data_IF_277418483981
#
_entry.id   IF_277418483981
#
_cell.length_a   1.000
_cell.length_b   1.000
_cell.length_c   1.000
_cell.angle_alpha   90.00
_cell.angle_beta   90.00
_cell.angle_gamma   90.00
#
_symmetry.space_group_name_H-M   'P 1'
#
loop_
_entity.id
_entity.type
_entity.pdbx_description
1 polymer ?
#
# COMPACT_ATOMS: atom_id res chain seq x y z
N UNK A 1 18.18 6.43 -15.55
CA UNK A 1 16.77 6.87 -14.93
C UNK A 1 16.88 6.40 -13.60
N UNK A 2 16.41 7.43 -13.13
CA UNK A 2 16.23 7.49 -11.75
C UNK A 2 15.65 6.78 -10.82
N UNK A 3 16.18 6.21 -9.48
CA UNK A 3 15.13 5.45 -9.04
C UNK A 3 13.68 5.54 -8.36
N UNK A 4 13.76 7.40 -8.24
CA UNK A 4 12.24 7.38 -8.56
C UNK A 4 11.53 7.48 -9.75
N UNK A 5 12.08 7.22 -10.93
CA UNK A 5 11.47 7.44 -12.01
C UNK A 5 11.18 5.68 -12.70
N UNK A 6 12.26 4.48 -11.85
CA UNK A 6 11.87 3.30 -12.02
C UNK A 6 10.95 3.03 -10.74
N UNK A 7 10.43 3.47 -10.46
CA UNK A 7 9.46 3.04 -9.07
C UNK A 7 7.74 3.64 -9.68
N UNK A 8 8.10 4.69 -10.77
CA UNK A 8 6.92 5.46 -10.89
C UNK A 8 6.32 4.55 -12.68
N UNK A 9 7.75 4.25 -12.93
CA UNK A 9 7.48 3.39 -14.60
C UNK A 9 6.80 2.18 -14.46
N UNK A 10 7.10 1.70 -12.89
CA UNK A 10 6.79 0.00 -12.44
C UNK A 10 5.07 0.35 -12.35
N UNK A 11 4.39 1.20 -11.60
CA UNK A 11 3.54 1.53 -11.05
C UNK A 11 2.69 1.44 -11.89
N UNK A 12 2.92 2.61 -13.13
CA UNK A 12 2.63 2.82 -14.43
C UNK A 12 1.60 1.68 -15.39
N UNK A 13 3.30 0.49 -15.31
CA UNK A 13 2.53 -0.86 -15.76
C UNK A 13 1.81 -1.56 -14.96
N UNK A 14 1.77 -1.80 -14.12
CA UNK A 14 1.00 -2.28 -12.66
C UNK A 14 -0.21 -1.62 -13.12
N UNK A 15 -0.49 -0.12 -13.00
CA UNK A 15 -2.10 0.16 -13.28
C UNK A 15 -2.61 -0.33 -14.61
N UNK A 16 -1.86 -0.33 -15.70
CA UNK A 16 -1.98 -0.88 -17.25
C UNK A 16 -2.83 -2.85 -16.90
N UNK A 17 -1.48 -2.99 -16.45
CA UNK A 17 -2.09 -4.48 -15.84
C UNK A 17 -2.96 -5.32 -15.16
N UNK A 18 -4.15 -4.31 -14.43
CA UNK A 18 -4.65 -4.53 -13.44
C UNK A 18 -6.34 -3.55 -14.19
N UNK A 19 -5.97 -3.22 -15.62
CA UNK A 19 -7.18 -2.59 -15.99
C UNK A 19 -7.50 -1.24 -15.21
N UNK A 20 -6.54 -0.76 -14.47
CA UNK A 20 -7.08 0.90 -14.38
C UNK A 20 -5.74 1.72 -15.54
N UNK A 21 -6.32 3.52 -14.95
CA UNK A 21 -5.88 4.13 -15.98
C UNK A 21 -4.54 4.26 -15.88
N UNK A 22 -3.85 4.11 -16.80
CA UNK A 22 -2.31 4.15 -16.88
C UNK A 22 -2.07 5.76 -16.71
N UNK A 23 -2.26 6.90 -16.95
CA UNK A 23 -2.39 8.03 -17.53
C UNK A 23 -2.95 8.70 -16.04
N UNK A 24 -2.82 7.90 -14.82
CA UNK A 24 -3.54 8.63 -13.46
C UNK A 24 -2.59 9.45 -12.79
N UNK A 25 -3.03 10.64 -12.35
CA UNK A 25 -1.84 11.31 -11.50
C UNK A 25 -1.31 10.68 -10.31
N UNK A 26 -0.27 10.59 -10.04
CA UNK A 26 0.09 9.53 -9.10
C UNK A 26 1.16 10.74 -7.88
N UNK A 27 1.15 11.05 -6.56
CA UNK A 27 1.80 11.37 -6.11
C UNK A 27 1.81 9.92 -4.62
N UNK A 28 3.80 10.63 -4.41
CA UNK A 28 4.29 9.88 -3.20
C UNK A 28 3.79 10.27 -2.62
N UNK A 29 2.82 9.56 -1.04
CA UNK A 29 1.93 10.12 0.22
C UNK A 29 2.76 9.57 1.10
N UNK A 30 3.68 8.23 1.00
CA UNK A 30 4.69 7.54 2.15
C UNK A 30 5.83 7.04 1.90
N UNK A 31 6.98 7.55 2.35
CA UNK A 31 8.06 7.88 2.32
C UNK A 31 8.39 6.50 3.09
N UNK A 32 9.56 5.35 2.47
CA UNK A 32 9.82 4.07 3.13
C UNK A 32 10.82 5.14 4.68
N UNK A 33 10.10 5.28 5.91
CA UNK A 33 10.56 5.53 7.26
C UNK A 33 10.85 4.81 7.58
N UNK A 34 12.24 4.56 7.76
CA UNK A 34 12.97 3.90 9.00
C UNK A 34 12.40 4.53 10.17
N UNK A 35 12.06 3.66 11.23
CA UNK A 35 11.64 3.78 12.19
C UNK A 35 12.86 2.64 13.26
N UNK A 36 13.31 3.03 14.50
CA UNK A 36 13.81 1.45 15.43
C UNK A 36 12.80 1.03 15.59
N UNK A 37 11.59 1.27 15.37
CA UNK A 37 10.11 0.26 15.76
C UNK A 37 9.78 -0.48 14.61
N UNK A 38 9.39 0.17 13.42
CA UNK A 38 8.91 -0.11 12.24
C UNK A 38 9.35 0.42 10.85
N UNK A 39 10.41 -0.75 10.10
CA UNK A 39 10.75 -0.18 9.24
C UNK A 39 9.46 -0.28 8.21
N UNK A 40 8.54 0.50 7.45
CA UNK A 40 7.99 0.38 6.27
C UNK A 40 8.97 0.51 5.15
N UNK A 41 10.23 0.24 4.87
CA UNK A 41 11.19 0.43 4.38
C UNK A 41 11.06 -0.33 3.49
N UNK A 42 10.47 -1.22 2.65
CA UNK A 42 10.28 -2.51 1.79
C UNK A 42 9.48 -1.69 0.62
N UNK A 43 8.69 -0.82 0.80
CA UNK A 43 7.37 -0.07 -0.22
C UNK A 43 7.74 1.12 -0.18
N UNK A 44 7.16 1.76 -1.45
CA UNK A 44 7.29 3.33 -1.55
C UNK A 44 5.29 3.38 -1.82
N UNK A 45 4.95 4.19 -1.14
CA UNK A 45 3.43 4.62 -0.86
C UNK A 45 2.88 5.19 -1.87
N UNK A 46 2.24 5.08 -2.83
CA UNK A 46 1.58 6.54 -3.99
C UNK A 46 0.53 6.15 -3.57
N UNK A 47 -0.37 7.51 -3.66
CA UNK A 47 -2.11 7.78 -4.21
C UNK A 47 -1.84 8.08 -5.61
N UNK A 48 -3.25 7.44 -6.22
CA UNK A 48 -2.93 7.56 -7.46
C UNK A 48 -4.42 7.86 -7.84
N UNK A 49 -4.75 8.80 -8.45
CA UNK A 49 -5.62 9.29 -8.67
C UNK A 49 -6.28 9.59 -10.41
N UNK A 50 -7.04 8.91 -11.07
CA UNK A 50 -7.07 8.01 -12.50
C UNK A 50 -9.12 8.96 -12.67
N UNK A 51 -9.49 7.86 -13.96
CA UNK A 51 -10.85 8.55 -14.56
C UNK A 51 -11.72 7.96 -13.42
N UNK A 52 -11.61 6.62 -13.12
CA UNK A 52 -12.29 5.66 -11.64
C UNK A 52 -12.26 6.36 -10.63
N UNK A 53 -11.38 7.06 -10.32
CA UNK A 53 -11.31 7.56 -8.75
C UNK A 53 -10.06 7.07 -8.39
N UNK A 54 -9.84 7.03 -6.82
CA UNK A 54 -8.52 7.04 -6.28
C UNK A 54 -8.27 5.51 -5.77
N UNK A 55 -7.00 5.23 -5.79
CA UNK A 55 -6.13 4.22 -4.99
C UNK A 55 -4.92 4.32 -4.70
N UNK A 56 -4.59 3.62 -3.63
CA UNK A 56 -3.37 3.71 -3.08
C UNK A 56 -2.53 2.21 -3.23
N UNK A 57 -1.48 3.11 -3.66
CA UNK A 57 -0.72 1.72 -4.04
C UNK A 57 0.73 1.67 -3.43
N UNK A 58 1.29 0.32 -3.20
CA UNK A 58 2.66 0.18 -2.79
C UNK A 58 3.65 -0.41 -3.59
N UNK A 59 4.73 0.16 -4.21
CA UNK A 59 5.68 -0.51 -4.98
C UNK A 59 6.49 -0.85 -4.46
N UNK A 60 7.37 -2.14 -4.75
CA UNK A 60 8.03 -2.67 -3.53
C UNK A 60 9.52 -2.22 -4.10
N UNK A 61 10.82 -2.20 -3.48
CA UNK A 61 11.62 -1.24 -3.47
C UNK A 61 12.62 -2.71 -4.40
N UNK A 62 13.43 -2.74 -5.19
CA UNK A 62 13.71 -3.62 -5.91
C UNK A 62 15.41 -4.30 -5.17
N UNK A 63 15.47 -3.75 -4.28
CA UNK A 63 16.82 -4.31 -2.87
C UNK A 63 15.95 -4.62 -1.95
N UNK A 64 14.53 -4.83 -2.13
CA UNK A 64 13.80 -5.72 -1.14
C UNK A 64 13.39 -6.41 -1.64
N UNK A 65 12.93 -7.30 -2.56
CA UNK A 65 12.53 -8.14 -4.23
C UNK A 65 12.81 -9.50 -3.23
N UNK A 66 14.26 -9.55 -2.73
CA UNK A 66 14.67 -11.27 -2.24
C UNK A 66 14.18 -11.12 -1.20
N UNK A 67 13.74 -10.35 0.02
CA UNK A 67 13.44 -9.97 1.66
C UNK A 67 12.22 -10.58 1.46
N UNK A 68 10.84 -10.41 0.81
CA UNK A 68 9.66 -10.40 0.43
C UNK A 68 9.40 -11.17 -0.48
N UNK A 69 8.28 -11.74 0.06
CA UNK A 69 7.31 -13.46 -0.74
C UNK A 69 6.06 -12.49 -1.24
N UNK A 70 6.56 -12.07 -2.80
CA UNK A 70 5.59 -10.84 -3.01
C UNK A 70 3.70 -11.47 -3.10
N UNK A 71 3.76 -13.11 -3.56
CA UNK A 71 2.70 -13.69 -3.47
C UNK A 71 1.86 -14.31 -2.35
N UNK A 72 2.77 -14.33 -1.13
CA UNK A 72 2.34 -14.21 -0.30
C UNK A 72 2.11 -12.63 0.62
N UNK A 73 2.89 -11.86 0.30
CA UNK A 73 2.39 -10.63 0.94
C UNK A 73 0.88 -10.17 0.59
N UNK A 74 0.51 -10.53 -0.90
CA UNK A 74 -1.08 -9.71 -1.68
C UNK A 74 -1.85 -11.01 -0.83
N UNK A 75 -1.76 -11.99 -0.61
CA UNK A 75 -2.54 -13.27 -0.02
C UNK A 75 -3.16 -12.44 1.37
N UNK A 76 -1.90 -12.63 2.12
CA UNK A 76 -1.91 -11.83 3.35
C UNK A 76 -3.04 -10.51 3.04
N UNK A 77 -2.63 -9.81 2.37
CA UNK A 77 -3.17 -8.40 1.74
C UNK A 77 -4.79 -8.24 1.72
N UNK A 78 -5.01 -9.70 0.67
CA UNK A 78 -6.25 -9.55 0.42
C UNK A 78 -6.99 -10.20 1.93
N UNK A 79 -6.71 -11.18 2.55
CA UNK A 79 -7.18 -11.93 3.76
C UNK A 79 -7.72 -10.44 4.23
N UNK A 80 -6.64 -9.76 4.84
CA UNK A 80 -6.84 -8.61 5.95
C UNK A 80 -7.87 -7.71 5.29
N UNK A 81 -7.89 -7.61 3.57
CA UNK A 81 -9.01 -6.68 3.04
C UNK A 81 -10.27 -7.54 3.58
N UNK A 82 -10.55 -8.50 3.56
CA UNK A 82 -11.44 -9.09 3.58
C UNK A 82 -12.36 -9.33 4.80
N UNK A 83 -11.03 -9.45 6.15
CA UNK A 83 -11.71 -9.63 7.37
C UNK A 83 -12.16 -7.86 7.92
N UNK A 84 -12.60 -7.16 7.35
CA UNK A 84 -11.84 -5.28 7.47
C UNK A 84 -10.89 -5.15 8.13
N UNK A 85 -9.54 -5.20 8.38
CA UNK A 85 -8.73 -4.98 9.04
C UNK A 85 -7.94 -4.30 8.74
N UNK A 86 -7.93 -4.12 7.10
CA UNK A 86 -7.05 -3.09 6.52
C UNK A 86 -8.18 -3.27 5.15
N UNK A 87 -7.85 -2.19 4.44
CA UNK A 87 -8.58 -1.34 2.49
C UNK A 87 -8.51 -2.88 2.04
N UNK A 88 -9.32 -2.85 1.36
CA UNK A 88 -9.54 -4.05 0.32
C UNK A 88 -8.13 -4.03 -0.73
N UNK A 89 -7.50 -5.39 -0.95
CA UNK A 89 -6.54 -5.55 -2.00
C UNK A 89 -7.99 -4.95 -3.49
N UNK A 90 -7.28 -4.39 -4.80
CA UNK A 90 -7.96 -4.32 -5.82
C UNK A 90 -6.90 -5.05 -6.83
N UNK A 91 -5.59 -4.83 -6.76
CA UNK A 91 -5.08 -5.75 -7.89
C UNK A 91 -3.28 -5.80 -7.14
N UNK A 92 -3.00 -6.61 -7.95
CA UNK A 92 -1.80 -7.12 -7.53
C UNK A 92 -1.03 -7.49 -8.66
N UNK A 93 0.53 -6.94 -8.98
CA UNK A 93 0.84 -7.31 -10.08
C UNK A 93 2.48 -7.59 -9.64
N UNK A 94 3.04 -8.86 -9.12
CA UNK A 94 4.35 -9.50 -9.26
C UNK A 94 5.34 -9.49 -10.14
N UNK A 95 5.14 -8.80 -11.32
CA UNK A 95 6.29 -8.80 -12.15
C UNK A 95 6.74 -7.37 -11.96
N UNK A 96 5.62 -6.21 -11.65
CA UNK A 96 5.95 -4.75 -11.45
C UNK A 96 6.52 -4.51 -10.29
N UNK A 97 5.88 -5.72 -8.92
CA UNK A 97 6.11 -5.31 -7.64
C UNK A 97 4.95 -4.62 -7.10
N UNK A 98 3.96 -4.56 -7.98
CA UNK A 98 2.77 -3.32 -6.65
C UNK A 98 1.69 -4.08 -6.56
N UNK A 99 1.33 -3.63 -5.40
CA UNK A 99 0.22 -4.05 -4.60
C UNK A 99 -0.71 -3.07 -5.00
N UNK A 100 -1.77 -2.85 -5.22
CA UNK A 100 -2.88 -1.82 -5.32
C UNK A 100 -4.16 -2.11 -4.20
N UNK A 101 -4.67 -1.48 -3.58
CA UNK A 101 -5.88 -1.19 -2.23
C UNK A 101 -6.30 0.17 -2.67
N UNK A 102 -8.01 0.43 -1.75
CA UNK A 102 -8.49 1.36 -2.68
C UNK A 102 -8.35 2.56 -1.49
N UNK A 103 -8.40 3.53 -1.94
CA UNK A 103 -8.46 4.74 -1.46
C UNK A 103 -9.18 5.06 0.06
N UNK A 104 -8.84 5.13 1.50
CA UNK A 104 -9.03 5.53 2.19
C UNK A 104 -9.43 7.32 2.64
N UNK A 105 -9.05 7.68 1.17
CA UNK A 105 -8.88 9.39 1.57
C UNK A 105 -8.05 10.42 2.43
N UNK A 106 -7.90 11.36 2.10
CA UNK A 106 -6.88 12.34 2.47
C UNK A 106 -6.68 12.14 4.25
N UNK A 107 -7.80 12.02 4.98
CA UNK A 107 -8.20 12.04 6.40
C UNK A 107 -7.46 10.82 6.96
N UNK A 108 -7.00 9.68 5.79
CA UNK A 108 -6.82 8.35 6.69
C UNK A 108 -5.24 8.30 6.91
N UNK A 109 -4.78 7.98 7.69
CA UNK A 109 -3.51 7.67 8.30
C UNK A 109 -3.51 6.60 9.45
N UNK A 110 -2.11 5.68 9.35
CA UNK A 110 -1.97 4.64 9.86
C UNK A 110 -2.07 5.21 11.34
N UNK A 111 -2.44 4.46 12.08
CA UNK A 111 -2.40 4.96 13.77
C UNK A 111 -1.28 4.77 14.42
N UNK A 112 -1.27 5.64 15.36
CA UNK A 112 -0.04 6.22 16.10
C UNK A 112 -0.23 5.15 17.39
N UNK A 113 0.85 4.73 17.88
CA UNK A 113 0.87 4.18 19.04
C UNK A 113 -0.43 4.67 20.14
N UNK A 114 0.00 6.13 20.62
CA UNK A 114 -0.92 6.94 21.28
C UNK A 114 -2.48 7.05 21.03
N UNK A 115 -2.72 6.76 19.04
CA UNK A 115 -4.20 6.41 19.24
C UNK A 115 -4.42 5.31 19.48
N UNK A 116 -3.81 4.01 20.16
CA UNK A 116 -4.32 2.61 20.84
C UNK A 116 -4.53 2.66 22.04
N UNK A 117 -3.48 3.48 22.80
CA UNK A 117 -3.32 3.51 23.90
C UNK A 117 -4.75 4.58 24.66
N UNK A 118 -5.40 5.58 23.77
CA UNK A 118 -6.97 6.18 24.22
C UNK A 118 -7.55 4.66 24.60
N UNK A 119 -8.17 5.16 25.74
CA UNK A 119 -9.13 4.17 26.31
C UNK A 119 -10.40 4.03 25.80
N UNK A 120 -10.29 2.28 26.03
CA UNK A 120 -11.36 1.22 24.89
C UNK A 120 -10.95 0.99 23.29
N UNK A 121 -10.17 1.77 22.97
CA UNK A 121 -9.40 1.84 21.48
C UNK A 121 -8.77 0.40 21.38
N UNK A 122 -8.18 -0.03 21.96
CA UNK A 122 -7.44 -1.64 22.22
C UNK A 122 -8.68 -2.13 22.07
N UNK A 123 -9.21 -2.40 23.08
CA UNK A 123 -10.81 -3.47 23.31
C UNK A 123 -11.76 -3.45 22.16
N UNK A 124 -12.17 -2.01 21.33
CA UNK A 124 -12.95 -2.50 20.19
C UNK A 124 -11.73 -2.78 19.23
N UNK A 125 -10.79 -2.33 18.61
CA UNK A 125 -9.83 -2.77 17.48
C UNK A 125 -10.19 -4.68 18.48
N UNK A 126 -9.65 -5.03 19.31
CA UNK A 126 -10.13 -6.26 19.66
C UNK A 126 -11.26 -7.33 19.37
N UNK A 127 -12.28 -6.68 19.65
CA UNK A 127 -13.54 -6.92 19.21
C UNK A 127 -14.08 -7.32 17.63
N UNK A 128 -12.94 -6.73 16.71
CA UNK A 128 -13.32 -7.10 15.43
C UNK A 128 -12.41 -8.45 14.76
N UNK A 129 -11.96 -9.52 15.88
CA UNK A 129 -11.69 -10.52 15.62
C UNK A 129 -12.52 -11.23 16.04
#
# INVERSE_FOLDING_TARGET
MSYADDLTTRLLGALANCGLDANAHTEVVMQGVASPSRLSTEWTGFRVVGAQGAVYAKVLHADMAQLIDFEKAAQASECAGRSGAAPRLLGADAACGVLIFEDLGLDWRAARLDDLLAPGRLQALWALK
#
